data_IF_046612579554
#
_entry.id   IF_046612579554
#
_cell.length_a   1.000
_cell.length_b   1.000
_cell.length_c   1.000
_cell.angle_alpha   90.00
_cell.angle_beta   90.00
_cell.angle_gamma   90.00
#
_symmetry.space_group_name_H-M   'P 1'
#
loop_
_entity.id
_entity.type
_entity.pdbx_description
1 polymer ?
#
# COMPACT_ATOMS: atom_id res chain seq x y z
N UNK A 1 -4.15 -23.45 -5.04
CA UNK A 1 -4.22 -23.85 -6.45
C UNK A 1 -4.77 -25.78 -6.79
N UNK A 2 -4.54 -26.55 -6.13
CA UNK A 2 -4.32 -27.42 -6.19
C UNK A 2 -6.03 -27.79 -6.15
N UNK A 3 -7.51 -27.25 -4.92
CA UNK A 3 -8.31 -27.16 -5.03
C UNK A 3 -9.24 -26.14 -6.35
N UNK A 4 -7.98 -25.19 -6.90
CA UNK A 4 -9.08 -24.56 -7.91
C UNK A 4 -9.11 -25.67 -8.99
N UNK A 5 -8.06 -26.63 -9.16
CA UNK A 5 -8.10 -26.99 -10.82
C UNK A 5 -8.68 -28.43 -10.57
N UNK A 6 -8.93 -28.50 -9.30
CA UNK A 6 -9.82 -30.27 -9.16
C UNK A 6 -11.19 -29.73 -8.82
N UNK A 7 -11.70 -28.79 -9.18
CA UNK A 7 -13.15 -28.52 -8.94
C UNK A 7 -13.53 -27.84 -7.73
N UNK A 8 -13.07 -28.00 -6.25
CA UNK A 8 -13.24 -27.82 -5.22
C UNK A 8 -14.00 -26.43 -4.94
N UNK A 9 -13.19 -25.77 -5.51
CA UNK A 9 -13.35 -24.22 -5.22
C UNK A 9 -13.44 -23.54 -6.85
N UNK A 10 -13.93 -22.26 -6.78
CA UNK A 10 -14.62 -21.60 -8.39
C UNK A 10 -13.64 -20.42 -8.45
N UNK A 11 -12.78 -20.00 -7.21
CA UNK A 11 -11.94 -18.56 -7.05
C UNK A 11 -10.81 -19.05 -6.05
N UNK A 12 -9.69 -18.31 -6.75
CA UNK A 12 -8.69 -17.98 -5.45
C UNK A 12 -8.11 -16.51 -5.96
N UNK A 13 -7.50 -16.06 -4.48
CA UNK A 13 -6.38 -14.93 -4.42
C UNK A 13 -5.60 -15.15 -4.64
N UNK A 14 -4.32 -13.97 -4.60
CA UNK A 14 -3.34 -14.36 -4.92
C UNK A 14 -2.50 -15.44 -5.50
N UNK A 15 -2.85 -15.60 -6.83
CA UNK A 15 -2.30 -16.34 -7.37
C UNK A 15 -0.43 -16.23 -7.35
N UNK A 16 0.38 -17.74 -7.38
CA UNK A 16 1.83 -16.65 -7.22
C UNK A 16 2.27 -17.53 -8.91
N UNK A 17 3.33 -16.53 -8.65
CA UNK A 17 4.07 -16.57 -10.27
C UNK A 17 4.16 -17.68 -10.53
N UNK A 18 4.84 -18.95 -9.62
CA UNK A 18 4.95 -20.34 -10.46
C UNK A 18 4.05 -21.02 -10.96
N UNK A 19 2.68 -20.42 -10.31
CA UNK A 19 1.34 -21.42 -11.13
C UNK A 19 1.15 -20.12 -12.38
N UNK A 20 1.29 -18.90 -12.69
CA UNK A 20 0.63 -18.85 -14.11
C UNK A 20 0.61 -18.95 -14.64
N UNK A 21 1.79 -20.09 -15.28
CA UNK A 21 2.03 -20.95 -16.75
C UNK A 21 0.80 -22.09 -16.97
N UNK A 22 0.59 -22.37 -15.39
CA UNK A 22 -0.14 -23.62 -15.22
C UNK A 22 -1.85 -23.23 -15.45
N UNK A 23 -1.91 -21.72 -14.66
CA UNK A 23 -3.37 -21.35 -14.95
C UNK A 23 -3.80 -20.92 -16.37
N UNK A 24 -3.05 -20.33 -17.09
CA UNK A 24 -3.00 -20.23 -18.24
C UNK A 24 -3.03 -21.14 -19.47
N UNK A 25 -2.77 -22.39 -18.66
CA UNK A 25 -2.66 -23.39 -20.05
C UNK A 25 -3.61 -24.34 -19.69
N UNK A 26 -4.67 -24.11 -18.77
CA UNK A 26 -5.68 -24.86 -17.96
C UNK A 26 -6.87 -24.12 -18.97
N UNK A 27 -7.87 -24.53 -19.67
CA UNK A 27 -8.81 -23.80 -20.89
C UNK A 27 -10.02 -23.68 -19.29
N UNK A 28 -10.03 -24.84 -18.50
CA UNK A 28 -11.22 -24.55 -17.62
C UNK A 28 -10.34 -23.42 -16.43
N UNK A 29 -9.50 -22.69 -16.45
CA UNK A 29 -9.25 -21.82 -15.35
C UNK A 29 -9.19 -20.64 -16.51
N UNK A 30 -9.53 -19.11 -15.60
CA UNK A 30 -9.25 -18.52 -16.28
C UNK A 30 -8.32 -17.17 -15.33
N UNK A 31 -7.41 -16.78 -15.44
CA UNK A 31 -6.67 -15.70 -14.92
C UNK A 31 -7.34 -14.04 -14.83
N UNK A 32 -6.70 -13.34 -13.43
CA UNK A 32 -7.54 -12.02 -13.43
C UNK A 32 -6.34 -11.21 -13.21
N UNK A 33 -5.95 -10.59 -13.39
CA UNK A 33 -4.52 -9.53 -12.87
C UNK A 33 -5.60 -8.58 -11.99
N UNK A 34 -4.78 -7.91 -11.33
CA UNK A 34 -5.13 -6.90 -10.54
C UNK A 34 -3.81 -6.41 -10.66
N UNK A 35 -3.90 -4.69 -10.32
CA UNK A 35 -3.39 -3.86 -10.23
C UNK A 35 -3.77 -2.92 -8.81
N UNK A 36 -2.88 -2.75 -8.23
CA UNK A 36 -3.52 -1.74 -6.66
C UNK A 36 -2.10 -0.85 -6.85
N UNK A 37 -2.42 0.27 -5.88
CA UNK A 37 -1.41 1.07 -5.64
C UNK A 37 -0.69 0.57 -4.41
N UNK A 38 0.95 0.01 -4.74
CA UNK A 38 1.54 -0.55 -3.76
C UNK A 38 3.07 -0.29 -4.26
N UNK A 39 3.76 -0.12 -3.57
CA UNK A 39 5.15 -0.48 -3.69
C UNK A 39 5.95 -0.77 -2.81
N UNK A 40 7.29 -1.31 -3.62
CA UNK A 40 8.54 -1.92 -3.22
C UNK A 40 9.49 -0.61 -2.96
N UNK A 41 10.05 -0.54 -1.87
CA UNK A 41 11.24 0.45 -1.58
C UNK A 41 12.16 0.06 -1.15
N UNK A 42 13.75 0.44 -1.51
CA UNK A 42 15.02 0.71 -0.43
C UNK A 42 14.83 2.04 -0.08
N UNK A 43 14.87 2.26 1.55
CA UNK A 43 15.07 3.16 2.11
C UNK A 43 16.68 2.80 2.94
N UNK A 44 17.09 4.24 2.97
CA UNK A 44 17.84 5.03 4.09
C UNK A 44 17.68 5.65 5.36
N UNK A 45 18.52 5.24 5.88
CA UNK A 45 18.51 5.87 7.48
C UNK A 45 19.42 7.19 7.58
N UNK A 46 19.18 8.43 7.26
CA UNK A 46 19.78 9.46 7.14
C UNK A 46 20.64 10.04 8.54
N UNK A 47 20.57 9.14 9.69
CA UNK A 47 21.68 9.00 10.80
C UNK A 47 22.05 8.24 11.09
N UNK A 48 22.52 7.19 10.46
CA UNK A 48 23.12 6.11 9.93
C UNK A 48 24.20 6.33 8.88
N UNK A 49 25.55 6.48 9.31
CA UNK A 49 27.05 6.50 8.04
C UNK A 49 26.52 5.17 7.23
N UNK A 50 27.24 5.58 5.75
CA UNK A 50 26.96 6.77 5.12
C UNK A 50 25.93 6.93 4.60
N UNK A 51 24.84 6.56 5.06
CA UNK A 51 23.78 7.17 4.04
C UNK A 51 22.79 8.42 5.02
N UNK A 52 24.18 9.40 5.47
CA UNK A 52 23.64 10.50 6.53
C UNK A 52 24.35 11.48 5.37
N UNK A 53 24.72 11.42 4.03
CA UNK A 53 25.49 11.88 3.11
C UNK A 53 24.28 12.07 1.93
N UNK A 54 23.93 13.04 1.48
CA UNK A 54 22.80 13.02 0.55
C UNK A 54 22.86 12.73 -0.91
N UNK A 55 24.63 12.72 -1.24
CA UNK A 55 24.76 12.87 -2.48
C UNK A 55 25.31 10.66 -2.79
N UNK A 56 25.53 10.47 -1.09
CA UNK A 56 25.92 8.76 -1.03
C UNK A 56 24.22 8.21 -1.43
N UNK A 57 23.65 8.33 -0.46
CA UNK A 57 21.94 7.89 -1.01
C UNK A 57 21.62 8.18 -2.58
N UNK A 58 21.41 9.42 -2.92
CA UNK A 58 21.63 10.08 -4.93
C UNK A 58 22.11 8.62 -5.71
N UNK A 59 23.60 8.72 -5.31
CA UNK A 59 24.43 8.09 -6.18
C UNK A 59 24.04 6.00 -5.78
N UNK A 60 23.97 5.71 -4.71
CA UNK A 60 23.11 4.64 -4.30
C UNK A 60 21.95 4.47 -5.16
N UNK A 61 20.78 5.57 -5.53
CA UNK A 61 19.67 5.15 -5.87
C UNK A 61 19.98 4.96 -7.36
N UNK A 62 20.87 5.48 -8.17
CA UNK A 62 21.28 5.74 -9.49
C UNK A 62 21.75 4.51 -10.16
N UNK A 63 22.17 3.72 -9.23
CA UNK A 63 22.77 2.40 -9.11
C UNK A 63 22.29 1.14 -9.48
N UNK A 64 20.41 1.60 -9.36
CA UNK A 64 20.01 0.19 -9.47
C UNK A 64 18.82 0.64 -10.80
N UNK A 65 18.79 -0.51 -11.32
CA UNK A 65 18.21 -0.99 -12.78
C UNK A 65 16.77 -1.41 -12.10
N UNK A 66 15.97 -0.49 -11.89
CA UNK A 66 14.75 -0.95 -11.49
C UNK A 66 13.97 -2.17 -13.00
N UNK A 67 14.10 -1.35 -13.39
CA UNK A 67 13.47 -2.34 -14.43
C UNK A 67 13.83 -3.90 -15.29
N UNK A 68 15.24 -3.85 -14.67
CA UNK A 68 15.88 -5.37 -14.82
C UNK A 68 14.86 -6.27 -13.53
N UNK A 69 14.59 -5.36 -12.64
CA UNK A 69 14.52 -5.92 -10.98
C UNK A 69 12.88 -6.69 -11.91
N UNK A 70 12.22 -5.72 -12.13
CA UNK A 70 10.51 -6.19 -12.57
C UNK A 70 11.01 -6.85 -13.53
N UNK A 71 11.25 -7.03 -14.54
CA UNK A 71 11.39 -8.01 -15.83
C UNK A 71 11.60 -8.96 -15.55
N UNK A 72 12.67 -9.54 -14.52
CA UNK A 72 13.14 -10.82 -13.83
C UNK A 72 12.47 -11.26 -13.11
N UNK A 73 11.67 -10.28 -11.94
CA UNK A 73 11.11 -11.25 -10.52
C UNK A 73 9.48 -10.94 -10.24
N UNK A 74 8.71 -10.06 -11.02
CA UNK A 74 7.37 -9.77 -10.84
C UNK A 74 6.74 -10.34 -12.42
N UNK A 75 5.31 -10.60 -11.95
CA UNK A 75 4.37 -10.93 -12.95
C UNK A 75 3.81 -9.86 -13.64
N UNK A 76 3.77 -10.26 -14.98
CA UNK A 76 3.02 -9.75 -15.51
C UNK A 76 1.93 -7.83 -14.77
N UNK A 77 1.87 -7.03 -15.38
CA UNK A 77 0.58 -6.10 -14.76
C UNK A 77 1.98 -5.01 -13.42
N UNK A 78 3.17 -5.68 -13.38
CA UNK A 78 4.02 -5.12 -12.43
C UNK A 78 4.53 -3.83 -13.32
N UNK A 79 4.96 -2.81 -12.68
CA UNK A 79 5.84 -1.58 -13.08
C UNK A 79 7.23 -1.33 -12.55
N UNK A 80 8.10 -1.06 -13.42
CA UNK A 80 8.87 -0.21 -12.73
C UNK A 80 8.47 0.94 -11.81
N UNK A 81 9.21 1.82 -10.51
CA UNK A 81 8.33 2.75 -10.29
C UNK A 81 9.16 3.89 -10.95
N UNK A 82 8.53 5.04 -11.19
CA UNK A 82 8.58 6.07 -11.90
C UNK A 82 9.36 7.29 -10.61
N UNK A 83 8.45 7.28 -9.48
CA UNK A 83 8.18 8.08 -8.89
C UNK A 83 8.15 7.56 -7.60
N UNK A 84 7.95 8.77 -6.50
CA UNK A 84 7.63 8.08 -5.27
C UNK A 84 5.97 7.67 -5.12
N UNK A 85 5.16 8.54 -5.52
CA UNK A 85 3.51 7.80 -5.59
C UNK A 85 3.39 6.85 -6.66
N UNK A 86 2.68 5.77 -5.98
CA UNK A 86 2.25 5.14 -7.45
C UNK A 86 1.00 5.91 -8.26
N UNK A 87 1.33 5.10 -9.47
CA UNK A 87 0.26 5.24 -10.86
C UNK A 87 -1.15 5.77 -11.03
N UNK A 88 -1.42 5.09 -9.93
CA UNK A 88 -3.47 5.21 -9.40
C UNK A 88 -3.75 6.52 -8.70
N UNK A 89 -2.18 7.01 -7.69
CA UNK A 89 -2.67 7.68 -6.86
C UNK A 89 -2.84 9.00 -7.57
N UNK A 90 -4.13 10.17 -6.89
CA UNK A 90 -4.64 11.29 -7.52
C UNK A 90 -5.58 11.61 -6.28
N UNK A 91 -5.43 12.92 -5.82
CA UNK A 91 -3.84 13.58 -6.11
C UNK A 91 -2.97 12.84 -5.04
N UNK A 92 -1.43 13.07 -6.14
CA UNK A 92 -0.34 12.02 -5.80
C UNK A 92 0.57 12.32 -6.34
N UNK A 93 0.24 11.41 -7.68
CA UNK A 93 0.66 10.82 -8.60
C UNK A 93 1.07 12.35 -9.91
N UNK A 94 2.41 12.52 -10.13
CA UNK A 94 2.65 13.81 -10.89
C UNK A 94 2.89 13.37 -12.35
N UNK A 95 2.05 13.76 -13.44
CA UNK A 95 1.97 13.51 -14.97
C UNK A 95 3.46 13.46 -15.26
N UNK A 96 3.97 12.88 -16.10
CA UNK A 96 4.97 13.20 -16.98
C UNK A 96 6.33 13.67 -15.85
N UNK A 97 6.87 13.57 -14.92
CA UNK A 97 7.30 13.55 -14.01
C UNK A 97 8.07 11.75 -13.70
N UNK A 98 9.42 11.90 -13.91
CA UNK A 98 10.09 10.82 -13.45
C UNK A 98 11.39 10.87 -12.53
N UNK A 99 11.67 10.26 -11.68
CA UNK A 99 12.90 10.47 -10.62
C UNK A 99 13.92 10.09 -11.95
N UNK A 100 15.20 10.42 -11.67
CA UNK A 100 16.60 10.24 -11.80
C UNK A 100 16.74 8.81 -12.59
N UNK A 101 17.22 8.60 -13.88
CA UNK A 101 17.15 6.81 -14.16
C UNK A 101 18.53 6.20 -14.08
N UNK A 102 18.24 4.83 -14.38
CA UNK A 102 19.62 4.20 -13.65
C UNK A 102 20.90 4.42 -15.10
N UNK A 103 21.93 4.98 -14.33
CA UNK A 103 23.00 5.28 -14.41
C UNK A 103 24.15 5.10 -13.54
N UNK A 104 24.82 3.80 -13.85
CA UNK A 104 25.94 3.23 -12.95
C UNK A 104 27.28 3.99 -12.92
N UNK A 105 27.38 4.54 -13.94
CA UNK A 105 28.64 5.52 -14.51
C UNK A 105 28.34 6.54 -13.57
N UNK A 106 26.91 7.32 -13.74
CA UNK A 106 27.07 8.73 -13.24
C UNK A 106 26.95 7.99 -11.52
N UNK A 107 26.20 7.20 -11.26
CA UNK A 107 26.49 6.46 -9.78
C UNK A 107 27.96 6.65 -9.32
N UNK A 108 28.60 5.94 -9.78
CA UNK A 108 30.13 5.74 -9.74
C UNK A 108 30.66 7.26 -9.51
N UNK A 109 30.24 8.32 -10.30
CA UNK A 109 30.79 9.13 -10.28
C UNK A 109 30.76 10.49 -8.60
N UNK A 110 29.34 10.25 -8.57
CA UNK A 110 28.77 10.80 -7.52
C UNK A 110 29.23 10.55 -6.45
N UNK A 111 29.51 8.81 -5.88
CA UNK A 111 29.66 8.69 -4.75
C UNK A 111 31.27 8.67 -4.68
N UNK A 112 32.20 9.14 -5.98
CA UNK A 112 33.37 9.06 -5.31
C UNK A 112 33.58 10.45 -5.00
N UNK A 113 32.51 11.65 -5.59
CA UNK A 113 33.13 12.95 -5.51
C UNK A 113 32.34 12.70 -4.00
N UNK A 114 31.64 12.20 -3.63
CA UNK A 114 31.00 11.92 -2.20
C UNK A 114 32.68 11.39 -1.22
N UNK A 115 33.23 11.12 -1.85
CA UNK A 115 33.93 10.61 -0.61
C UNK A 115 33.65 9.08 -0.24
N UNK A 116 32.43 8.51 -0.85
CA UNK A 116 32.57 7.04 -0.64
C UNK A 116 33.63 6.16 -0.60
N UNK A 117 33.01 5.55 0.96
CA UNK A 117 35.04 4.64 1.08
C UNK A 117 34.05 3.22 0.08
N UNK A 118 34.59 2.30 -0.91
CA UNK A 118 34.50 1.42 -1.43
C UNK A 118 35.10 0.32 -0.53
N UNK A 119 35.87 0.11 0.06
CA UNK A 119 36.10 -1.18 1.24
C UNK A 119 35.33 -0.86 2.24
N UNK A 120 34.50 -0.13 2.23
CA UNK A 120 33.53 -0.20 3.09
C UNK A 120 32.57 -1.00 3.02
N UNK A 121 32.05 -2.72 3.43
CA UNK A 121 31.16 -2.99 3.43
C UNK A 121 29.40 -2.42 3.75
N UNK A 122 28.33 -2.31 3.63
CA UNK A 122 26.72 -1.97 3.12
C UNK A 122 26.37 -3.16 3.97
N UNK A 123 25.33 -3.19 4.61
CA UNK A 123 24.23 -4.10 4.85
C UNK A 123 22.90 -3.98 4.12
N UNK A 124 22.09 -4.59 3.97
CA UNK A 124 21.40 -4.34 3.13
C UNK A 124 20.16 -5.21 3.98
N UNK A 125 19.40 -5.34 4.60
CA UNK A 125 18.30 -6.03 5.67
C UNK A 125 16.71 -5.91 4.88
N UNK A 126 16.04 -7.31 5.08
CA UNK A 126 15.28 -7.53 4.31
C UNK A 126 14.38 -9.21 5.07
N UNK A 127 13.36 -8.91 4.98
CA UNK A 127 12.56 -9.92 5.49
C UNK A 127 11.77 -10.72 4.46
N UNK A 128 12.05 -12.26 4.19
CA UNK A 128 11.30 -13.89 3.47
C UNK A 128 10.20 -13.38 3.76
N UNK A 129 9.43 -12.84 3.34
CA UNK A 129 7.77 -12.48 3.26
C UNK A 129 7.26 -11.96 2.06
N UNK A 130 6.92 -13.02 1.23
CA UNK A 130 6.18 -12.66 0.00
C UNK A 130 4.83 -11.70 -0.40
N UNK A 131 4.79 -10.68 -0.84
CA UNK A 131 3.86 -9.81 -0.84
C UNK A 131 3.96 -9.14 -2.46
N UNK A 132 2.66 -8.52 -2.72
CA UNK A 132 2.31 -8.28 -4.30
C UNK A 132 3.75 -7.49 -4.58
N UNK A 133 3.69 -6.24 -4.07
CA UNK A 133 4.92 -5.14 -4.23
C UNK A 133 6.43 -6.09 -3.52
N UNK A 134 6.56 -7.22 -3.26
CA UNK A 134 7.56 -7.49 -2.87
C UNK A 134 7.48 -9.50 -3.48
N UNK A 135 7.55 -10.26 -4.33
CA UNK A 135 7.38 -11.44 -4.39
C UNK A 135 8.66 -12.34 -4.67
N UNK A 136 9.54 -12.28 -4.65
CA UNK A 136 10.30 -13.02 -4.42
C UNK A 136 11.66 -12.24 -3.46
N UNK A 137 11.93 -11.66 -2.46
CA UNK A 137 12.48 -11.38 -1.44
C UNK A 137 14.09 -11.03 -1.67
N UNK A 138 14.57 -12.86 -1.75
CA UNK A 138 15.83 -13.05 -1.33
C UNK A 138 16.51 -12.72 -3.22
N UNK A 139 15.60 -13.24 -3.95
CA UNK A 139 16.36 -13.05 -5.24
C UNK A 139 16.06 -11.34 -5.56
N UNK A 140 15.34 -10.94 -5.44
CA UNK A 140 15.82 -9.22 -5.65
C UNK A 140 16.81 -8.70 -5.02
N UNK A 141 16.97 -8.81 -3.41
CA UNK A 141 17.92 -8.67 -2.66
C UNK A 141 18.94 -9.11 -3.42
N UNK A 142 19.28 -10.18 -3.72
CA UNK A 142 20.66 -10.42 -4.38
C UNK A 142 20.94 -10.17 -5.87
N UNK A 143 19.83 -9.22 -6.43
CA UNK A 143 19.90 -8.78 -7.68
C UNK A 143 20.75 -7.10 -7.75
N UNK A 144 19.98 -6.90 -6.55
CA UNK A 144 20.16 -5.25 -5.95
C UNK A 144 22.18 -5.41 -5.16
N UNK A 145 22.00 -6.26 -4.56
CA UNK A 145 23.29 -6.59 -4.23
C UNK A 145 24.33 -6.61 -5.46
N UNK A 146 23.88 -7.82 -6.59
CA UNK A 146 24.58 -7.95 -7.62
C UNK A 146 25.08 -6.37 -8.70
N UNK A 147 24.47 -5.94 -8.63
CA UNK A 147 24.03 -4.05 -9.03
C UNK A 147 24.96 -3.49 -8.80
N UNK A 148 24.98 -3.06 -7.76
CA UNK A 148 25.95 -2.43 -6.63
C UNK A 148 27.09 -2.80 -6.96
N UNK A 149 27.33 -4.49 -6.77
CA UNK A 149 28.94 -4.84 -7.29
C UNK A 149 29.70 -4.46 -8.68
N UNK A 150 28.63 -4.41 -9.79
CA UNK A 150 29.33 -3.63 -10.32
C UNK A 150 30.03 -2.68 -10.52
N UNK A 151 29.31 -1.92 -9.80
CA UNK A 151 30.17 -0.69 -9.62
C UNK A 151 30.98 -0.70 -8.29
N UNK A 152 31.51 -2.13 -7.94
CA UNK A 152 32.45 -1.81 -6.75
C UNK A 152 31.55 -1.97 -5.17
N UNK A 153 30.38 -1.26 -5.07
CA UNK A 153 30.13 -1.92 -3.63
C UNK A 153 30.21 -2.91 -3.16
N UNK A 154 30.73 -3.54 -1.75
CA UNK A 154 30.41 -4.33 -1.06
C UNK A 154 29.10 -4.69 -0.53
N UNK A 155 28.24 -5.41 -0.32
CA UNK A 155 27.00 -5.65 -0.06
C UNK A 155 26.63 -6.95 0.71
N UNK A 156 26.63 -6.96 2.45
CA UNK A 156 25.95 -7.91 3.02
C UNK A 156 24.64 -8.10 3.19
N UNK A 157 24.12 -9.21 2.47
CA UNK A 157 22.56 -9.67 2.65
C UNK A 157 22.02 -9.88 4.12
N UNK A 158 21.35 -9.22 4.66
CA UNK A 158 20.56 -9.26 5.95
C UNK A 158 19.45 -10.08 6.25
N UNK A 159 19.06 -11.19 5.91
CA UNK A 159 18.05 -12.00 5.96
C UNK A 159 17.25 -12.03 7.55
N UNK A 160 15.92 -11.15 7.84
CA UNK A 160 15.54 -11.49 9.62
C UNK A 160 14.24 -11.93 9.38
N UNK A 161 13.99 -12.52 10.54
CA UNK A 161 12.56 -12.93 11.00
C UNK A 161 11.35 -11.73 10.96
N UNK A 162 10.47 -12.07 10.20
CA UNK A 162 9.40 -10.47 10.09
C UNK A 162 9.07 -10.19 11.47
N UNK A 163 8.94 -10.78 12.56
CA UNK A 163 8.72 -10.34 14.02
C UNK A 163 9.80 -10.00 14.41
N UNK A 164 10.88 -9.96 14.34
CA UNK A 164 12.17 -8.99 14.32
C UNK A 164 12.73 -8.10 14.01
N UNK A 165 12.03 -7.92 11.91
CA UNK A 165 12.60 -7.38 11.31
C UNK A 165 11.81 -5.91 11.40
N UNK A 166 10.48 -6.29 11.48
CA UNK A 166 10.01 -4.73 11.26
C UNK A 166 9.99 -3.87 12.72
N UNK A 167 9.95 -4.55 13.83
CA UNK A 167 10.19 -3.35 14.98
C UNK A 167 12.20 -2.80 14.79
N UNK A 168 12.52 -3.51 14.57
CA UNK A 168 14.31 -2.84 14.33
C UNK A 168 14.18 -1.64 13.40
N UNK A 169 13.46 -1.88 12.06
CA UNK A 169 13.23 -0.98 11.10
C UNK A 169 12.77 0.40 11.61
N UNK A 170 11.53 0.02 12.56
CA UNK A 170 10.93 1.53 12.84
C UNK A 170 11.56 1.92 14.21
N UNK A 171 12.63 1.13 14.77
CA UNK A 171 13.08 1.74 15.60
C UNK A 171 14.66 2.35 15.05
N UNK A 172 14.71 2.63 13.84
CA UNK A 172 16.02 3.27 13.38
C UNK A 172 17.21 2.41 13.54
N UNK A 173 17.49 0.96 13.71
CA UNK A 173 18.75 0.37 14.03
C UNK A 173 18.94 -0.28 12.53
N UNK A 174 18.26 -0.02 11.42
CA UNK A 174 18.76 -0.39 9.89
C UNK A 174 19.43 0.85 9.15
N UNK A 175 20.36 0.67 8.34
CA UNK A 175 21.11 1.67 8.05
C UNK A 175 20.00 1.85 6.37
N UNK A 176 19.98 0.74 5.40
CA UNK A 176 19.74 -0.03 4.73
C UNK A 176 18.44 -0.78 4.36
N UNK A 177 17.43 -1.12 4.36
CA UNK A 177 16.83 -1.88 3.81
C UNK A 177 15.41 -1.76 3.17
N UNK A 178 15.17 -3.18 2.55
CA UNK A 178 14.07 -3.22 1.96
C UNK A 178 12.56 -3.20 3.14
N UNK A 179 11.15 -2.35 2.37
CA UNK A 179 9.97 -2.47 3.04
C UNK A 179 9.16 -1.74 1.86
N UNK A 180 8.36 -2.46 1.92
CA UNK A 180 6.80 -1.90 1.36
C UNK A 180 5.18 -1.24 1.49
N UNK A 181 4.60 -0.95 0.86
CA UNK A 181 2.90 -0.65 0.66
C UNK A 181 2.66 -1.09 0.28
N UNK A 182 1.15 -1.45 0.42
CA UNK A 182 -0.04 -1.16 -0.20
C UNK A 182 -0.63 -0.51 0.84
N UNK A 183 -1.47 0.27 -0.31
CA UNK A 183 -2.66 1.38 0.54
C UNK A 183 -3.93 0.96 0.67
N UNK A 184 -4.11 1.88 2.27
CA UNK A 184 -5.46 1.25 3.08
C UNK A 184 -6.40 2.06 2.51
N UNK A 185 -6.70 3.42 1.36
CA UNK A 185 -7.84 4.04 0.88
C UNK A 185 -6.58 4.68 -0.10
N UNK A 186 -7.47 5.35 -1.26
CA UNK A 186 -6.53 6.00 -2.66
C UNK A 186 -6.76 7.40 -2.11
N UNK A 187 -6.07 8.06 -0.98
CA UNK A 187 -5.37 9.25 -1.20
C UNK A 187 -4.10 9.35 -0.53
N UNK A 188 -3.64 10.51 -1.16
CA UNK A 188 -2.14 11.32 -0.71
C UNK A 188 -1.46 10.91 0.44
N UNK A 189 -2.59 11.39 1.72
CA UNK A 189 -2.23 11.31 2.81
C UNK A 189 -1.37 10.19 3.20
N UNK A 190 -2.26 8.33 2.61
CA UNK A 190 -1.63 6.97 3.33
C UNK A 190 -0.53 6.94 2.67
N UNK A 191 0.24 7.52 1.75
CA UNK A 191 1.53 7.65 1.24
C UNK A 191 2.84 8.91 2.00
N UNK A 192 2.44 9.75 1.45
CA UNK A 192 2.88 10.90 2.20
C UNK A 192 3.12 11.67 3.61
N UNK A 193 1.96 11.08 4.56
CA UNK A 193 2.24 11.38 5.76
C UNK A 193 2.83 10.39 6.72
N UNK A 194 2.16 9.37 6.17
CA UNK A 194 2.99 7.84 6.61
C UNK A 194 4.37 7.66 6.39
N UNK A 195 4.93 8.40 5.59
CA UNK A 195 6.47 7.73 5.16
C UNK A 195 7.56 9.07 5.06
N UNK A 196 6.46 10.52 5.33
CA UNK A 196 7.42 11.90 4.34
C UNK A 196 7.04 12.45 5.96
N UNK A 197 6.37 12.05 7.16
CA UNK A 197 5.63 13.35 8.18
C UNK A 197 6.85 12.44 9.36
N UNK A 198 7.84 11.95 9.28
CA UNK A 198 8.35 11.08 10.26
C UNK A 198 7.89 10.26 11.26
N UNK A 199 6.64 9.56 10.71
CA UNK A 199 6.12 9.38 11.55
C UNK A 199 6.30 7.68 11.92
N UNK A 200 7.44 6.95 10.88
CA UNK A 200 7.70 5.37 10.06
C UNK A 200 8.75 5.16 10.95
N UNK A 201 9.93 6.38 11.55
CA UNK A 201 10.89 6.06 12.51
C UNK A 201 12.12 5.75 11.69
N UNK A 202 11.69 4.76 10.70
CA UNK A 202 13.19 4.17 9.43
C UNK A 202 14.08 4.68 8.74
N UNK A 203 13.45 6.18 8.63
CA UNK A 203 14.51 6.65 7.40
C UNK A 203 15.54 7.74 8.60
N UNK A 204 15.25 8.34 9.49
CA UNK A 204 16.05 9.05 10.63
C UNK A 204 14.98 10.04 10.48
N UNK A 205 15.46 11.41 10.55
CA UNK A 205 15.33 12.63 10.36
C UNK A 205 14.41 13.22 9.29
N UNK A 206 13.04 13.52 9.02
CA UNK A 206 12.32 13.93 8.14
C UNK A 206 13.05 14.94 7.75
N UNK A 207 12.36 15.53 6.31
CA UNK A 207 12.97 16.69 5.59
C UNK A 207 12.47 17.71 5.93
N UNK A 208 12.60 19.17 6.45
CA UNK A 208 11.45 19.94 7.04
C UNK A 208 10.86 20.47 5.45
N UNK A 209 11.53 20.65 4.59
CA UNK A 209 10.85 21.54 3.02
C UNK A 209 10.15 20.42 2.28
N UNK A 210 10.16 18.94 2.90
CA UNK A 210 8.97 17.57 2.33
C UNK A 210 7.87 18.01 3.18
N UNK A 211 8.29 18.02 4.88
CA UNK A 211 6.74 18.06 5.67
C UNK A 211 6.29 19.32 5.14
N UNK A 212 6.62 20.33 4.95
CA UNK A 212 5.85 21.70 4.85
C UNK A 212 4.66 21.49 3.65
N UNK A 213 5.03 21.13 2.42
CA UNK A 213 3.75 21.25 1.28
C UNK A 213 3.11 20.18 1.60
N UNK A 214 3.49 18.87 2.55
CA UNK A 214 2.42 18.32 2.63
C UNK A 214 1.90 18.88 3.69
N UNK A 215 2.05 19.37 5.08
CA UNK A 215 1.34 19.61 5.93
C UNK A 215 0.30 20.72 5.59
N UNK A 216 0.60 21.34 4.34
CA UNK A 216 -0.06 22.60 3.36
C UNK A 216 -1.73 21.79 2.31
N UNK A 217 -1.01 20.61 2.08
CA UNK A 217 -2.15 19.99 1.15
C UNK A 217 -3.23 19.25 2.49
N UNK A 218 -3.04 18.82 3.55
CA UNK A 218 -3.89 18.16 4.44
C UNK A 218 -4.96 19.22 4.79
N UNK A 219 -4.50 20.83 4.63
CA UNK A 219 -5.23 21.28 4.77
C UNK A 219 -6.37 21.77 3.22
N UNK A 220 -6.58 21.77 2.32
CA UNK A 220 -7.35 21.84 1.45
C UNK A 220 -7.98 20.61 0.71
N UNK A 221 -9.36 21.05 0.62
CA UNK A 221 -10.04 19.87 -0.04
C UNK A 221 -10.46 20.02 -1.30
N UNK A 222 -9.53 20.96 -2.40
CA UNK A 222 -8.95 21.14 -3.74
C UNK A 222 -8.42 19.98 -4.18
N UNK A 223 -8.74 19.31 -4.59
CA UNK A 223 -7.71 18.18 -5.28
C UNK A 223 -6.81 18.73 -6.38
N UNK A 224 -6.83 19.60 -6.84
CA UNK A 224 -5.97 19.99 -8.27
C UNK A 224 -4.73 20.93 -7.00
N UNK A 225 -5.15 21.82 -5.83
CA UNK A 225 -4.25 22.60 -5.37
C UNK A 225 -3.40 21.63 -4.84
N UNK A 226 -3.87 20.60 -4.12
CA UNK A 226 -3.28 19.28 -3.24
C UNK A 226 -2.28 18.65 -4.25
N UNK A 227 -2.50 18.78 -5.86
CA UNK A 227 -2.16 18.10 -6.74
C UNK A 227 -0.57 18.33 -6.78
N UNK A 228 -0.58 19.65 -6.72
CA UNK A 228 0.45 20.77 -7.21
C UNK A 228 1.12 20.63 -5.44
N UNK A 229 0.79 20.98 -4.78
CA UNK A 229 2.16 20.50 -3.55
C UNK A 229 2.55 19.10 -3.52
N UNK A 230 2.04 18.03 -3.63
CA UNK A 230 2.30 17.01 -4.04
C UNK A 230 3.59 16.62 -5.13
N UNK A 231 3.61 17.84 -6.48
CA UNK A 231 4.02 17.72 -7.46
C UNK A 231 5.89 18.42 -6.90
N UNK A 232 5.92 19.14 -5.68
CA UNK A 232 6.77 19.51 -5.21
C UNK A 232 7.21 18.35 -4.67
N UNK A 233 6.56 17.69 -3.38
CA UNK A 233 7.10 16.61 -2.64
C UNK A 233 7.64 15.71 -3.42
N UNK A 234 7.36 15.16 -5.01
CA UNK A 234 7.86 14.18 -5.52
C UNK A 234 9.20 14.59 -5.69
N UNK A 235 9.36 15.77 -6.14
CA UNK A 235 11.02 16.05 -6.99
C UNK A 235 11.96 16.36 -5.45
N UNK A 236 11.29 17.03 -4.36
CA UNK A 236 12.09 16.91 -2.87
C UNK A 236 12.52 15.49 -1.93
N UNK A 237 11.31 14.43 -2.29
CA UNK A 237 12.40 13.04 -2.63
C UNK A 237 13.54 12.62 -3.10
N UNK A 238 13.33 12.90 -4.42
CA UNK A 238 14.49 12.49 -5.70
C UNK A 238 15.67 13.22 -5.02
N UNK A 239 15.31 14.76 -4.20
CA UNK A 239 16.46 14.73 -4.25
C UNK A 239 17.51 14.54 -2.68
N UNK A 240 16.62 13.81 -1.49
CA UNK A 240 16.99 13.65 -0.57
C UNK A 240 17.16 12.22 -0.31
N UNK A 241 16.05 11.74 -1.51
CA UNK A 241 16.32 9.99 -1.42
C UNK A 241 16.50 9.32 0.08
N UNK A 242 15.41 10.03 0.79
CA UNK A 242 14.75 8.46 1.54
C UNK A 242 14.57 7.20 1.40
N UNK A 243 14.03 7.20 0.38
CA UNK A 243 13.29 6.28 -0.52
C UNK A 243 13.85 6.18 -1.90
N UNK A 244 14.06 4.67 -2.47
CA UNK A 244 14.35 4.42 -3.82
C UNK A 244 13.36 3.72 -3.49
N UNK A 245 12.02 3.62 -4.86
CA UNK A 245 10.75 3.09 -4.82
C UNK A 245 11.43 2.49 -5.76
N UNK A 246 11.34 1.00 -6.01
CA UNK A 246 11.67 0.12 -7.12
C UNK A 246 10.17 0.03 -7.78
N UNK A 247 9.58 -0.48 -7.23
CA UNK A 247 8.17 -1.58 -8.30
C UNK A 247 6.98 -0.48 -7.66
N UNK A 248 6.03 -0.69 -8.91
CA UNK A 248 4.28 -0.97 -8.48
C UNK A 248 3.81 -2.43 -8.73
N UNK A 249 4.03 -3.20 -7.42
CA UNK A 249 3.82 -4.78 -7.97
C UNK A 249 2.05 -4.80 -8.71
N UNK A 250 2.22 -6.26 -8.86
CA UNK A 250 0.69 -6.86 -9.51
C UNK A 250 0.68 -8.41 -8.63
N UNK A 251 -0.60 -8.18 -8.33
CA UNK A 251 -1.14 -9.91 -8.37
C UNK A 251 -2.18 -10.18 -8.88
N UNK A 252 -2.64 -11.57 -8.84
CA UNK A 252 -3.57 -12.15 -9.95
C UNK A 252 -4.66 -13.03 -9.23
N UNK A 253 -5.96 -13.05 -9.41
CA UNK A 253 -6.57 -14.18 -9.07
C UNK A 253 -7.23 -14.35 -9.90
N UNK A 254 -7.08 -16.00 -9.53
CA UNK A 254 -8.12 -17.24 -10.66
C UNK A 254 -9.34 -17.69 -10.61
N UNK A 255 -10.32 -17.98 -11.51
CA UNK A 255 -11.31 -18.38 -11.33
C UNK A 255 -11.61 -19.67 -12.22
N UNK A 256 -12.24 -20.39 -12.01
CA UNK A 256 -12.89 -21.15 -12.99
C UNK A 256 -13.33 -20.72 -14.41
N UNK A 257 -13.32 -21.16 -15.36
CA UNK A 257 -13.37 -20.47 -16.39
C UNK A 257 -15.61 -20.11 -16.52
N UNK A 258 -16.14 -21.44 -15.90
CA UNK A 258 -17.52 -21.16 -16.07
C UNK A 258 -17.68 -20.19 -15.17
N UNK A 259 -17.39 -19.28 -14.13
CA UNK A 259 -17.80 -18.44 -12.92
C UNK A 259 -18.20 -17.08 -13.87
N UNK A 260 -19.24 -16.23 -14.57
CA UNK A 260 -19.38 -15.38 -14.79
C UNK A 260 -19.40 -14.22 -14.38
N UNK A 261 -19.27 -12.75 -14.65
CA UNK A 261 -19.73 -12.15 -14.17
C UNK A 261 -18.42 -11.61 -13.31
N UNK A 262 -16.99 -11.48 -13.36
CA UNK A 262 -16.00 -11.83 -12.76
C UNK A 262 -15.41 -10.30 -13.12
N UNK A 263 -15.71 -9.54 -12.05
CA UNK A 263 -14.87 -7.75 -11.93
C UNK A 263 -14.09 -7.55 -11.18
N UNK A 264 -12.81 -7.90 -11.13
CA UNK A 264 -11.63 -7.25 -10.63
C UNK A 264 -10.91 -6.04 -10.36
N UNK A 265 -11.38 -5.02 -9.54
CA UNK A 265 -10.55 -3.78 -9.03
C UNK A 265 -9.63 -4.22 -7.94
N UNK A 266 -8.98 -2.88 -8.05
CA UNK A 266 -7.81 -2.63 -7.41
C UNK A 266 -8.14 -3.06 -6.23
N UNK A 267 -8.94 -2.91 -5.55
CA UNK A 267 -9.33 -2.54 -3.78
C UNK A 267 -10.07 -3.90 -3.48
N UNK A 268 -11.08 -4.18 -4.49
CA UNK A 268 -11.89 -5.00 -4.26
C UNK A 268 -12.32 -6.52 -5.17
N UNK A 269 -13.35 -6.90 -5.15
CA UNK A 269 -14.06 -7.70 -5.67
C UNK A 269 -15.35 -8.33 -5.80
N UNK A 270 -16.27 -7.36 -6.72
CA UNK A 270 -17.82 -8.03 -6.24
C UNK A 270 -18.11 -9.32 -6.39
N UNK A 271 -18.13 -10.15 -5.21
CA UNK A 271 -19.48 -11.13 -5.45
C UNK A 271 -20.41 -11.07 -5.57
N UNK A 272 -21.40 -10.29 -5.71
CA UNK A 272 -22.63 -9.93 -6.14
C UNK A 272 -22.71 -10.29 -7.10
N UNK A 273 -21.97 -9.75 -8.19
CA UNK A 273 -22.02 -9.66 -9.83
C UNK A 273 -21.38 -11.22 -10.19
N UNK A 274 -20.82 -11.69 -9.35
CA UNK A 274 -20.51 -12.81 -10.54
C UNK A 274 -21.34 -14.81 -10.22
N UNK A 275 -21.63 -15.19 -10.93
CA UNK A 275 -22.51 -16.38 -11.07
C UNK A 275 -21.76 -17.47 -11.35
N UNK A 276 -22.13 -18.83 -10.61
CA UNK A 276 -21.84 -19.97 -10.62
C UNK A 276 -23.16 -20.49 -11.52
N UNK A 277 -23.46 -22.10 -11.66
CA UNK A 277 -24.08 -23.06 -12.11
C UNK A 277 -24.89 -23.41 -11.07
N UNK A 278 -24.22 -23.58 -9.95
CA UNK A 278 -24.25 -23.79 -8.75
C UNK A 278 -25.58 -23.07 -8.02
N UNK A 279 -25.15 -21.65 -8.34
CA UNK A 279 -26.04 -20.57 -7.65
C UNK A 279 -24.94 -20.48 -5.88
N UNK A 280 -24.02 -20.97 -5.95
CA UNK A 280 -23.10 -20.69 -4.77
C UNK A 280 -21.39 -20.99 -5.68
N UNK A 281 -21.04 -19.09 -4.83
CA UNK A 281 -19.19 -19.53 -5.03
C UNK A 281 -18.99 -19.78 -4.14
N UNK A 282 -17.87 -20.54 -4.12
CA UNK A 282 -16.79 -21.12 -3.29
C UNK A 282 -15.32 -19.85 -3.49
N UNK A 283 -15.11 -19.31 -2.72
CA UNK A 283 -13.67 -18.31 -2.89
C UNK A 283 -12.82 -18.64 -1.92
N UNK A 284 -11.73 -18.89 -1.62
CA UNK A 284 -10.49 -19.53 -0.93
C UNK A 284 -9.57 -18.01 -1.36
N UNK A 285 -9.36 -17.23 0.04
CA UNK A 285 -8.60 -15.88 0.23
C UNK A 285 -7.26 -16.63 0.72
N UNK A 286 -6.48 -15.74 1.00
CA UNK A 286 -4.97 -16.16 1.63
C UNK A 286 -5.25 -16.54 3.26
N UNK A 287 -6.16 -16.10 4.09
CA UNK A 287 -5.89 -16.08 5.30
C UNK A 287 -7.48 -16.10 5.89
N UNK A 288 -7.66 -16.95 6.50
CA UNK A 288 -9.28 -16.62 7.55
C UNK A 288 -9.30 -14.84 8.18
N UNK A 289 -10.80 -14.45 8.38
CA UNK A 289 -10.79 -13.33 8.88
C UNK A 289 -10.50 -13.46 10.17
N UNK A 290 -10.13 -12.40 10.72
CA UNK A 290 -9.53 -12.38 12.25
C UNK A 290 -10.84 -12.03 12.69
N UNK A 291 -12.13 -11.23 12.46
CA UNK A 291 -13.31 -10.93 12.93
C UNK A 291 -14.26 -10.54 11.51
N UNK A 292 -15.30 -10.38 11.93
CA UNK A 292 -16.35 -9.65 10.70
C UNK A 292 -16.77 -7.90 11.62
N UNK A 293 -16.35 -7.97 12.74
CA UNK A 293 -16.04 -6.47 13.54
C UNK A 293 -15.29 -5.56 13.13
N UNK A 294 -15.66 -5.16 11.68
CA UNK A 294 -15.22 -4.85 10.66
C UNK A 294 -14.20 -3.09 10.69
N UNK A 295 -15.02 -2.40 12.26
CA UNK A 295 -14.47 -1.23 12.32
C UNK A 295 -12.94 -1.32 13.05
N UNK A 296 -12.97 -2.39 13.83
CA UNK A 296 -11.74 -2.80 14.90
C UNK A 296 -10.46 -3.52 14.00
N UNK A 297 -10.81 -4.23 12.81
CA UNK A 297 -9.39 -4.72 12.14
C UNK A 297 -8.91 -3.78 11.30
N UNK A 298 -7.55 -4.59 10.77
CA UNK A 298 -6.44 -3.88 9.90
C UNK A 298 -6.40 -4.63 8.64
N UNK A 299 -6.90 -6.12 8.63
CA UNK A 299 -6.10 -7.16 7.93
C UNK A 299 -6.83 -7.19 6.81
N UNK A 300 -5.77 -7.49 5.37
CA UNK A 300 -6.85 -7.78 4.25
C UNK A 300 -8.06 -9.32 4.27
N UNK A 301 -7.95 -9.55 4.68
CA UNK A 301 -8.78 -10.95 4.41
C UNK A 301 -9.74 -10.83 5.58
N UNK A 302 -9.94 -10.27 6.75
CA UNK A 302 -11.70 -9.57 7.21
C UNK A 302 -11.92 -8.58 6.79
N UNK A 303 -11.22 -7.40 5.97
CA UNK A 303 -11.57 -6.50 4.76
C UNK A 303 -12.32 -6.89 3.49
N UNK A 304 -12.35 -7.92 3.31
CA UNK A 304 -12.70 -8.83 1.99
C UNK A 304 -14.06 -9.38 2.47
N UNK A 305 -13.94 -9.69 3.31
CA UNK A 305 -15.50 -10.10 3.81
C UNK A 305 -16.23 -9.25 4.55
N UNK A 306 -15.93 -8.34 4.80
CA UNK A 306 -16.56 -7.12 5.25
C UNK A 306 -17.12 -6.22 4.14
N UNK A 307 -15.86 -6.07 3.34
CA UNK A 307 -16.82 -5.50 1.85
C UNK A 307 -17.74 -6.44 1.38
N UNK A 308 -17.82 -7.40 1.40
CA UNK A 308 -18.99 -8.51 0.94
C UNK A 308 -20.73 -8.39 2.04
N UNK A 309 -20.35 -7.48 2.62
CA UNK A 309 -21.46 -7.80 3.76
C UNK A 309 -21.72 -6.87 4.19
N UNK A 310 -21.10 -5.94 4.08
CA UNK A 310 -21.47 -3.99 4.68
C UNK A 310 -21.53 -3.03 4.00
N UNK A 311 -22.49 -2.06 3.87
CA UNK A 311 -22.35 -1.03 3.17
C UNK A 311 -21.89 0.18 3.35
N UNK A 312 -21.28 1.28 2.72
CA UNK A 312 -20.38 2.29 3.16
C UNK A 312 -20.90 3.88 2.83
N UNK A 313 -20.70 4.51 3.25
CA UNK A 313 -21.04 5.95 2.28
C UNK A 313 -20.47 6.39 0.94
N UNK A 314 -19.00 5.77 0.41
CA UNK A 314 -18.84 5.94 -0.36
C UNK A 314 -17.98 4.37 -0.86
N UNK A 315 -18.16 3.83 -2.27
CA UNK A 315 -17.15 2.51 -2.29
C UNK A 315 -16.76 2.63 -3.76
N UNK A 316 -15.63 1.71 -4.14
CA UNK A 316 -14.94 1.57 -5.54
C UNK A 316 -16.31 1.66 -6.65
N UNK A 317 -16.25 1.91 -7.39
CA UNK A 317 -16.27 1.25 -8.73
C UNK A 317 -15.74 0.13 -8.83
N UNK A 318 -16.51 -1.11 -9.50
CA UNK A 318 -16.67 -2.33 -9.63
C UNK A 318 -15.53 -2.02 -11.05
N UNK A 319 -14.18 -2.83 -10.75
CA UNK A 319 -12.64 -2.88 -11.80
C UNK A 319 -12.11 -1.42 -11.49
N UNK A 320 -12.40 -0.20 -10.81
CA UNK A 320 -11.68 0.47 -10.95
C UNK A 320 -11.00 1.51 -9.64
N UNK A 321 -10.19 2.53 -9.55
CA UNK A 321 -9.57 2.86 -8.41
C UNK A 321 -10.58 4.73 -7.71
N UNK A 322 -11.76 4.13 -8.91
CA UNK A 322 -12.59 5.73 -8.80
C UNK A 322 -13.46 5.48 -7.96
N UNK A 323 -13.92 6.37 -6.40
CA UNK A 323 -14.90 5.88 -5.84
C UNK A 323 -16.37 6.42 -6.42
N UNK A 324 -17.17 6.05 -5.66
CA UNK A 324 -18.50 6.90 -5.70
C UNK A 324 -19.54 6.76 -4.47
N UNK A 325 -20.39 7.47 -4.35
CA UNK A 325 -21.43 7.61 -3.49
C UNK A 325 -22.08 6.51 -3.20
N UNK A 326 -22.42 5.41 -2.29
CA UNK A 326 -23.38 4.39 -2.00
C UNK A 326 -24.22 5.08 -1.06
N UNK A 327 -24.11 4.64 0.31
CA UNK A 327 -25.31 5.59 1.19
C UNK A 327 -25.32 6.96 1.44
N UNK A 328 -24.02 7.27 0.99
CA UNK A 328 -24.67 8.99 0.46
C UNK A 328 -24.88 8.97 -0.66
N UNK A 329 -25.65 10.42 -1.09
CA UNK A 329 -25.97 11.14 -2.24
C UNK A 329 -24.42 12.08 -2.69
N UNK A 330 -23.69 12.77 -1.46
CA UNK A 330 -22.61 13.57 -1.79
C UNK A 330 -21.69 13.76 -0.09
N UNK A 331 -20.68 14.02 -0.16
CA UNK A 331 -19.93 14.68 0.58
C UNK A 331 -19.24 15.68 0.16
N UNK A 332 -19.28 16.93 0.80
CA UNK A 332 -18.39 18.16 0.71
C UNK A 332 -17.99 18.86 1.46
N UNK A 333 -16.44 18.89 1.66
CA UNK A 333 -15.55 19.58 2.63
C UNK A 333 -15.46 21.18 2.84
N UNK A 334 -15.85 21.96 3.31
CA UNK A 334 -15.37 23.55 3.48
C UNK A 334 -13.75 23.80 2.66
N UNK A 335 -13.65 24.75 2.46
CA UNK A 335 -12.06 25.53 1.94
C UNK A 335 -10.95 24.97 2.74
N UNK A 336 -11.13 24.54 3.94
CA UNK A 336 -9.92 24.52 4.82
C UNK A 336 -9.99 22.71 5.46
N UNK A 337 -10.83 22.04 4.80
CA UNK A 337 -11.40 20.62 5.23
C UNK A 337 -11.26 20.26 6.65
N UNK A 338 -11.70 21.31 6.91
CA UNK A 338 -12.21 21.55 8.79
C UNK A 338 -13.32 20.38 8.86
N UNK A 339 -14.69 21.07 7.95
CA UNK A 339 -16.01 20.69 7.82
C UNK A 339 -16.39 19.79 7.10
N UNK A 340 -17.05 18.84 7.01
CA UNK A 340 -17.23 17.89 5.90
C UNK A 340 -19.17 17.83 5.94
N UNK A 341 -19.55 17.97 5.02
CA UNK A 341 -21.10 17.91 4.88
C UNK A 341 -21.34 16.53 4.30
N UNK A 342 -22.26 15.64 5.06
CA UNK A 342 -22.47 14.39 3.93
C UNK A 342 -24.34 14.50 3.76
N UNK A 343 -24.79 14.35 2.38
CA UNK A 343 -26.00 13.72 2.29
C UNK A 343 -26.73 12.56 2.54
N UNK A 344 -27.32 12.17 2.60
CA UNK A 344 -27.21 10.42 2.99
C UNK A 344 -28.74 10.41 2.27
N UNK A 345 -28.09 9.29 1.67
CA UNK A 345 -29.38 8.69 0.50
C UNK A 345 -30.28 8.55 0.96
N UNK A 346 -31.95 8.27 0.43
CA UNK A 346 -32.71 8.21 1.25
C UNK A 346 -33.91 6.79 0.95
N UNK A 347 -34.09 6.07 1.71
CA UNK A 347 -34.69 4.75 1.54
C UNK A 347 -34.54 3.05 1.21
N UNK A 348 -32.50 3.89 1.68
CA UNK A 348 -31.74 2.50 1.96
C UNK A 348 -32.34 1.73 3.40
N UNK A 349 -32.34 0.33 3.55
CA UNK A 349 -32.50 -0.56 4.54
C UNK A 349 -31.93 -1.23 5.00
N UNK A 350 -31.45 -2.21 5.61
CA UNK A 350 -30.80 -2.77 6.51
C UNK A 350 -31.78 -4.58 5.48
N UNK A 351 -30.72 -5.08 6.24
CA UNK A 351 -31.19 -6.46 6.07
C UNK A 351 -32.33 -7.31 6.62
N UNK A 352 -32.37 -6.83 7.87
CA UNK A 352 -33.57 -6.72 8.44
C UNK A 352 -34.61 -6.03 8.68
N UNK A 353 -34.63 -4.97 7.43
CA UNK A 353 -35.38 -3.99 6.57
C UNK A 353 -36.19 -2.94 7.43
N UNK A 354 -34.77 -2.87 8.32
CA UNK A 354 -34.74 -1.62 9.47
C UNK A 354 -34.13 -0.21 8.48
N UNK A 355 -34.97 0.74 8.49
CA UNK A 355 -34.60 2.13 8.05
C UNK A 355 -32.93 2.56 8.18
N UNK A 356 -32.34 2.55 7.38
CA UNK A 356 -30.77 3.19 7.36
C UNK A 356 -31.32 5.02 7.74
N UNK A 357 -30.54 5.28 8.14
CA UNK A 357 -30.51 7.30 8.48
C UNK A 357 -29.17 7.49 9.41
N UNK A 358 -29.14 8.86 9.66
CA UNK A 358 -28.02 9.24 10.06
C UNK A 358 -27.69 9.14 11.68
N UNK A 359 -28.78 8.40 12.38
CA UNK A 359 -28.43 8.17 13.66
C UNK A 359 -27.37 7.20 13.38
N UNK A 360 -27.32 5.85 12.48
CA UNK A 360 -26.97 4.79 12.42
C UNK A 360 -25.32 4.95 11.48
N UNK A 361 -25.43 6.31 10.73
CA UNK A 361 -23.88 6.67 10.63
C UNK A 361 -23.55 7.01 12.24
N UNK A 362 -23.88 8.02 12.19
CA UNK A 362 -23.32 8.48 14.09
C UNK A 362 -22.72 7.11 15.21
N UNK A 363 -23.45 5.98 15.17
CA UNK A 363 -23.33 5.38 15.95
C UNK A 363 -21.64 4.33 15.57
N UNK A 364 -21.77 4.09 14.39
CA UNK A 364 -20.74 3.70 13.60
C UNK A 364 -19.45 4.29 13.68
N UNK A 365 -19.25 5.49 13.45
CA UNK A 365 -18.49 6.13 13.97
C UNK A 365 -18.12 6.41 16.02
N UNK A 366 -19.33 6.32 16.28
CA UNK A 366 -19.43 6.26 17.56
C UNK A 366 -18.19 5.17 18.75
N UNK A 367 -18.56 4.23 18.12
CA UNK A 367 -18.04 2.77 18.34
C UNK A 367 -16.70 2.92 18.43
N UNK A 368 -16.10 3.28 17.39
CA UNK A 368 -14.69 3.51 17.35
C UNK A 368 -14.06 4.87 18.16
N UNK A 369 -14.64 5.70 18.83
CA UNK A 369 -14.27 6.61 19.41
C UNK A 369 -14.92 7.38 20.28
N UNK A 370 -16.09 6.59 20.89
CA UNK A 370 -16.10 6.80 22.39
C UNK A 370 -16.45 5.27 22.96
N UNK A 371 -15.51 5.91 24.23
CA UNK A 371 -15.61 5.04 25.32
C UNK A 371 -17.11 4.43 25.84
N UNK A 372 -17.68 5.59 26.01
CA UNK A 372 -18.82 5.05 26.47
C UNK A 372 -19.96 5.04 26.02
N UNK A 373 -19.53 4.60 24.50
CA UNK A 373 -20.91 3.90 23.41
C UNK A 373 -20.73 2.29 23.70
N UNK A 374 -22.10 1.74 24.36
CA UNK A 374 -22.68 0.58 24.78
C UNK A 374 -21.99 -0.50 23.28
N UNK A 375 -21.56 0.26 22.18
CA UNK A 375 -22.01 -0.91 21.00
C UNK A 375 -20.37 -1.00 20.77
N UNK A 376 -19.62 -0.74 21.88
CA UNK A 376 -17.78 -0.23 21.47
C UNK A 376 -17.36 -1.43 22.16
N UNK A 377 -16.96 -3.10 21.23
CA UNK A 377 -16.93 -4.01 22.03
C UNK A 377 -15.49 -4.03 20.85
N UNK A 378 -15.86 -4.70 19.50
CA UNK A 378 -14.49 -5.01 18.79
C UNK A 378 -13.76 -6.32 19.31
N UNK A 379 -13.05 -6.92 18.45
CA UNK A 379 -12.16 -7.75 18.51
C UNK A 379 -10.81 -7.21 19.49
N UNK A 380 -10.11 -6.11 19.40
CA UNK A 380 -8.92 -5.80 20.10
C UNK A 380 -9.64 -4.87 21.27
N UNK A 381 -10.57 -3.58 20.57
CA UNK A 381 -10.78 -2.50 21.37
C UNK A 381 -10.38 -1.67 21.04
N UNK A 382 -9.15 -1.96 20.30
CA UNK A 382 -8.14 -0.59 19.49
C UNK A 382 -8.79 0.39 19.08
N UNK A 383 -9.23 -0.39 17.71
CA UNK A 383 -10.34 0.20 16.81
C UNK A 383 -8.60 1.72 16.14
N UNK A 384 -7.53 0.96 15.81
CA UNK A 384 -6.05 1.19 15.77
C UNK A 384 -6.26 2.40 14.18
N UNK A 385 -7.32 1.99 13.01
CA UNK A 385 -7.52 3.08 12.10
C UNK A 385 -8.09 4.25 12.57
N UNK A 386 -9.10 4.20 13.39
CA UNK A 386 -9.81 5.11 13.92
C UNK A 386 -8.39 6.39 14.53
N UNK A 387 -7.51 5.72 15.49
CA UNK A 387 -6.56 6.25 16.19
C UNK A 387 -5.47 7.00 15.07
N UNK A 388 -5.06 6.22 14.11
CA UNK A 388 -3.95 6.48 13.41
C UNK A 388 -4.44 7.47 12.25
N UNK A 389 -5.87 8.13 11.84
CA UNK A 389 -6.32 8.64 10.89
C UNK A 389 -7.07 9.91 11.83
N UNK A 390 -7.46 10.10 13.37
CA UNK A 390 -8.08 10.89 13.84
C UNK A 390 -7.53 11.26 15.04
N UNK A 391 -6.13 10.80 15.60
CA UNK A 391 -5.55 10.93 16.76
C UNK A 391 -5.68 10.20 17.65
N UNK A 392 -5.15 10.08 18.63
CA UNK A 392 -4.81 8.66 19.60
C UNK A 392 -5.84 8.82 20.86
N UNK A 393 -6.61 9.73 20.94
CA UNK A 393 -7.34 10.07 21.84
C UNK A 393 -9.16 10.08 21.85
N UNK A 394 -9.42 8.95 22.24
CA UNK A 394 -10.97 8.75 22.03
C UNK A 394 -11.55 9.36 23.22
N UNK A 395 -12.65 9.64 23.04
CA UNK A 395 -13.72 10.21 24.22
C UNK A 395 -13.62 9.36 25.45
N UNK A 396 -13.84 9.91 26.43
CA UNK A 396 -14.31 9.10 27.47
C UNK A 396 -13.73 7.99 27.52
N UNK A 397 -12.25 8.33 26.95
CA UNK A 397 -11.27 7.12 27.27
C UNK A 397 -10.80 7.17 29.14
N UNK A 398 -10.85 5.68 29.73
CA UNK A 398 -10.55 5.24 30.87
C UNK A 398 -9.19 6.16 31.17
N UNK A 399 -9.15 7.07 32.31
CA UNK A 399 -7.54 7.10 32.68
C UNK A 399 -6.62 5.75 32.94
N UNK A 400 -5.37 5.91 32.44
CA UNK A 400 -4.58 4.72 32.21
C UNK A 400 -3.76 4.32 33.64
#
# INVERSE_FOLDING_TARGET
>A
MLDLQSGNIDGIDNVGTDDYETVAKDTNLKLYPRTFNNFLYLAFNNEIAPYDNEQIRQGLAMAIDKQRIVDNFYPDGATAATQFAPPGLKPGFSEGYSAPAYDPEKAKQILTDAGFDFDQELTLSYAERTRPYFPQPTKIAQDVQAQLAEIGIKVKLELMEWSAYLPAVRAGEKGMYFLGWSEDFPDATNWYDVFLMGTSGGTGKPFPDIMEPISQAARLSDVAARQKLYDEVNKLVDVHVPYVVIANGATSLAFKSTVGGVVIGPYNESFTEMTTESGTLVFSQDGEPVSLYCADETDGSSFRACNQIFGQLYDFKYGSSEYEPVMAESCTGNDDATVWTCKLRQGIKFSNGAAFDAGDVLSSFAVMWDYSEPLRKGNTGTFQYWKDFFGPKALNEPAS
#
